data_IF_793968643047
#
_entry.id   IF_793968643047
#
_cell.length_a   1.000
_cell.length_b   1.000
_cell.length_c   1.000
_cell.angle_alpha   90.00
_cell.angle_beta   90.00
_cell.angle_gamma   90.00
#
_symmetry.space_group_name_H-M   'P 1'
#
loop_
_entity.id
_entity.type
_entity.pdbx_description
1 polymer ?
#
# COMPACT_ATOMS: atom_id res chain seq x y z
N UNK A 1 -26.19 28.24 6.37
CA UNK A 1 -27.46 28.08 5.47
C UNK A 1 -26.76 28.23 3.97
N UNK A 2 -26.46 26.54 3.20
CA UNK A 2 -26.29 26.73 1.98
C UNK A 2 -27.16 26.07 1.14
N UNK A 3 -27.90 26.08 0.10
CA UNK A 3 -28.64 25.98 -0.97
C UNK A 3 -28.00 24.94 -1.82
N UNK A 4 -28.76 23.89 -1.05
CA UNK A 4 -28.75 22.43 -2.26
C UNK A 4 -29.38 22.74 -3.31
N UNK A 5 -28.91 23.00 -4.47
CA UNK A 5 -29.69 23.52 -5.94
C UNK A 5 -29.67 21.70 -6.21
N UNK A 6 -30.69 20.72 -6.02
CA UNK A 6 -30.86 20.02 -7.53
C UNK A 6 -30.87 20.48 -8.58
N UNK A 7 -29.48 19.92 -9.41
CA UNK A 7 -29.87 19.79 -10.73
C UNK A 7 -30.34 18.59 -11.36
N UNK A 8 -31.89 18.83 -11.54
CA UNK A 8 -32.80 18.02 -12.30
C UNK A 8 -32.48 17.69 -13.41
N UNK A 9 -31.86 16.74 -13.88
CA UNK A 9 -31.16 16.30 -15.68
C UNK A 9 -32.55 15.61 -15.93
N UNK A 10 -32.91 15.39 -17.29
CA UNK A 10 -33.64 14.41 -18.19
C UNK A 10 -33.59 13.69 -17.49
N UNK A 11 -34.52 12.35 -17.79
CA UNK A 11 -34.56 11.43 -17.75
C UNK A 11 -34.14 10.92 -19.02
N UNK A 12 -33.43 9.81 -19.08
CA UNK A 12 -32.76 9.62 -20.72
C UNK A 12 -33.29 8.21 -20.25
N UNK A 13 -34.32 8.46 -21.95
CA UNK A 13 -34.70 7.00 -22.25
C UNK A 13 -33.67 5.58 -22.31
N UNK A 14 -34.35 4.51 -22.05
CA UNK A 14 -33.52 3.59 -21.98
C UNK A 14 -32.84 3.00 -23.33
N UNK A 15 -31.84 3.08 -23.59
CA UNK A 15 -30.85 2.89 -24.89
C UNK A 15 -30.41 1.56 -24.23
N UNK A 16 -30.31 0.88 -24.95
CA UNK A 16 -29.41 -0.52 -24.64
C UNK A 16 -28.26 -0.61 -24.50
N UNK A 17 -27.48 -0.96 -23.25
CA UNK A 17 -26.39 -0.64 -22.99
C UNK A 17 -25.65 -1.14 -23.64
N UNK A 18 -24.53 -0.35 -24.81
CA UNK A 18 -23.39 -0.98 -25.28
C UNK A 18 -22.41 -1.13 -24.62
N UNK A 19 -22.23 -2.94 -24.77
CA UNK A 19 -21.10 -3.68 -23.99
C UNK A 19 -19.69 -3.21 -24.50
N UNK A 20 -19.53 -2.33 -25.33
CA UNK A 20 -18.37 -2.43 -26.05
C UNK A 20 -18.04 -0.83 -25.72
N UNK A 21 -18.67 -0.04 -24.78
CA UNK A 21 -18.15 1.30 -23.92
C UNK A 21 -17.64 0.81 -23.02
N UNK A 22 -16.75 1.36 -22.32
CA UNK A 22 -15.90 1.74 -20.85
C UNK A 22 -17.03 2.60 -19.91
N UNK A 23 -17.14 2.07 -18.71
CA UNK A 23 -18.29 2.45 -17.77
C UNK A 23 -16.92 3.59 -17.45
N UNK A 24 -17.22 5.09 -17.17
CA UNK A 24 -16.70 6.14 -16.23
C UNK A 24 -17.54 6.05 -14.89
N UNK A 25 -16.93 6.34 -13.82
CA UNK A 25 -17.46 6.66 -12.54
C UNK A 25 -16.55 8.23 -12.28
N UNK A 26 -17.48 8.96 -11.54
CA UNK A 26 -16.76 9.73 -10.70
C UNK A 26 -17.59 10.00 -9.22
N UNK A 27 -16.56 9.94 -8.23
CA UNK A 27 -17.64 9.82 -6.79
C UNK A 27 -16.87 10.48 -5.64
N UNK A 28 -17.57 10.68 -4.63
CA UNK A 28 -16.95 11.43 -3.57
C UNK A 28 -16.99 10.59 -2.15
N UNK A 29 -16.37 10.76 -1.27
CA UNK A 29 -16.38 9.70 -0.14
C UNK A 29 -15.80 10.61 0.96
N UNK A 30 -16.34 10.35 2.52
CA UNK A 30 -15.75 11.07 3.13
C UNK A 30 -15.51 9.66 4.64
N UNK A 31 -14.24 9.90 5.23
CA UNK A 31 -14.06 8.51 5.80
C UNK A 31 -13.24 9.61 7.55
N UNK A 32 -14.78 9.57 8.05
CA UNK A 32 -14.12 9.52 9.55
C UNK A 32 -13.36 8.71 10.18
N UNK A 33 -12.21 8.57 10.73
CA UNK A 33 -11.41 7.31 11.94
C UNK A 33 -10.93 7.64 13.01
N UNK A 34 -10.47 6.35 13.51
CA UNK A 34 -10.07 6.74 14.57
C UNK A 34 -8.65 6.30 14.76
N UNK A 35 -7.19 7.07 15.11
CA UNK A 35 -5.85 6.76 15.10
C UNK A 35 -5.57 6.04 16.23
N UNK A 36 -4.78 4.84 14.95
CA UNK A 36 -4.31 3.53 16.30
C UNK A 36 -3.31 4.14 17.20
N UNK A 37 -2.95 3.85 18.32
CA UNK A 37 -1.99 4.76 18.83
C UNK A 37 -0.71 3.54 19.12
N UNK A 38 -0.68 3.04 17.99
CA UNK A 38 1.10 2.60 17.75
C UNK A 38 2.04 3.47 18.33
N UNK A 39 2.25 4.79 18.62
CA UNK A 39 3.33 5.30 19.07
C UNK A 39 2.72 6.27 20.51
N UNK A 40 3.55 6.34 21.51
CA UNK A 40 3.43 7.61 22.83
C UNK A 40 2.80 8.89 21.89
N UNK A 41 2.99 9.65 21.15
CA UNK A 41 2.81 10.32 20.58
C UNK A 41 1.57 10.45 20.68
N UNK A 42 0.40 9.70 20.10
CA UNK A 42 -0.42 9.41 19.77
C UNK A 42 -1.32 9.27 20.97
N UNK A 43 -0.28 9.05 22.50
CA UNK A 43 -1.12 8.95 23.56
C UNK A 43 -0.71 10.25 24.49
N UNK A 44 -0.30 11.43 23.93
CA UNK A 44 -0.17 12.48 24.44
C UNK A 44 1.27 12.77 25.34
N UNK A 45 2.18 12.06 24.41
CA UNK A 45 3.57 12.73 24.60
C UNK A 45 3.63 13.64 23.06
N UNK A 46 2.98 14.56 23.13
CA UNK A 46 3.20 15.91 21.88
C UNK A 46 2.93 16.81 22.37
N UNK A 47 2.63 18.07 21.88
CA UNK A 47 3.04 19.64 22.39
C UNK A 47 1.71 19.70 23.26
N UNK A 48 0.79 19.20 22.58
CA UNK A 48 -0.71 19.34 22.94
C UNK A 48 -1.23 18.87 24.40
N UNK A 49 0.10 18.12 24.80
CA UNK A 49 -0.29 17.04 26.21
C UNK A 49 -1.53 16.09 26.11
N UNK A 50 -2.25 15.80 24.82
CA UNK A 50 -3.65 15.26 24.61
C UNK A 50 -3.31 14.05 23.64
N UNK A 51 -4.44 13.17 24.33
CA UNK A 51 -4.43 12.06 23.15
C UNK A 51 -4.87 12.17 21.61
N UNK A 52 -3.88 11.90 20.80
CA UNK A 52 -4.74 12.32 19.47
C UNK A 52 -5.11 10.74 18.79
N UNK A 53 -6.71 10.63 18.56
CA UNK A 53 -7.12 9.77 17.95
C UNK A 53 -8.88 9.75 17.45
N UNK A 54 -8.36 10.60 16.67
CA UNK A 54 -9.59 11.41 15.62
C UNK A 54 -9.03 11.82 14.03
N UNK A 55 -8.85 11.50 13.14
CA UNK A 55 -8.84 11.59 12.05
C UNK A 55 -9.66 11.53 10.74
N UNK A 56 -9.81 12.59 10.02
CA UNK A 56 -11.37 12.67 8.77
C UNK A 56 -10.33 12.86 7.74
N UNK A 57 -10.94 12.53 6.60
CA UNK A 57 -10.41 12.97 5.78
C UNK A 57 -11.77 12.80 3.71
N UNK A 58 -11.83 13.85 3.09
CA UNK A 58 -12.42 14.22 1.91
C UNK A 58 -11.71 13.56 0.88
N UNK A 59 -12.29 12.75 -0.09
CA UNK A 59 -11.83 12.28 -1.18
C UNK A 59 -12.55 12.46 -2.41
N UNK A 60 -12.05 12.83 -3.70
CA UNK A 60 -12.45 13.02 -5.07
C UNK A 60 -12.03 11.94 -5.71
N UNK A 61 -12.98 11.11 -6.75
CA UNK A 61 -12.70 9.84 -7.27
C UNK A 61 -12.46 9.74 -8.38
N UNK A 62 -11.81 9.48 -9.73
CA UNK A 62 -12.28 9.14 -10.69
C UNK A 62 -11.62 7.64 -11.37
N UNK A 63 -13.06 7.28 -11.88
CA UNK A 63 -12.53 5.61 -12.36
C UNK A 63 -12.98 4.87 -13.51
N UNK A 64 -12.25 3.75 -13.87
CA UNK A 64 -13.23 3.25 -15.30
C UNK A 64 -13.42 1.61 -14.74
N UNK A 65 -14.11 1.05 -15.36
CA UNK A 65 -14.62 -0.42 -15.93
C UNK A 65 -14.12 -0.78 -17.42
N UNK A 66 -13.14 -1.72 -17.41
CA UNK A 66 -13.18 -2.26 -19.15
C UNK A 66 -14.75 -2.55 -19.36
N UNK A 67 -14.61 -2.32 -21.06
CA UNK A 67 -15.80 -3.08 -22.00
C UNK A 67 -16.03 -4.57 -21.15
N UNK A 68 -17.39 -4.99 -21.52
CA UNK A 68 -17.96 -6.29 -21.00
C UNK A 68 -17.19 -7.50 -21.84
N UNK A 69 -17.12 -6.53 -23.17
CA UNK A 69 -16.91 -7.76 -24.05
C UNK A 69 -15.38 -8.00 -24.61
N UNK A 70 -14.48 -6.83 -23.93
CA UNK A 70 -13.17 -6.55 -24.15
C UNK A 70 -12.78 -7.81 -23.29
N UNK A 71 -11.09 -8.31 -23.51
CA UNK A 71 -10.30 -9.66 -22.53
C UNK A 71 -10.64 -9.58 -21.03
N UNK A 72 -9.97 -8.03 -20.61
CA UNK A 72 -9.89 -7.54 -19.52
C UNK A 72 -11.39 -7.80 -18.68
N UNK A 73 -12.41 -6.97 -19.27
CA UNK A 73 -13.54 -7.21 -18.79
C UNK A 73 -14.49 -8.17 -18.60
N UNK A 74 -13.93 -9.38 -19.32
CA UNK A 74 -14.11 -10.82 -19.08
C UNK A 74 -13.52 -11.68 -17.76
N UNK A 75 -12.24 -11.37 -17.84
CA UNK A 75 -11.39 -12.01 -17.00
C UNK A 75 -11.93 -11.48 -15.30
N UNK A 76 -12.47 -9.91 -15.73
CA UNK A 76 -12.38 -9.08 -14.49
C UNK A 76 -13.61 -8.19 -14.39
N UNK A 77 -14.71 -9.02 -14.15
CA UNK A 77 -16.27 -8.25 -14.85
C UNK A 77 -16.92 -7.54 -13.98
N UNK A 78 -15.66 -7.28 -12.72
CA UNK A 78 -16.63 -6.15 -11.70
C UNK A 78 -15.68 -5.24 -11.11
N UNK A 79 -14.05 -5.36 -12.12
CA UNK A 79 -13.10 -4.43 -11.40
C UNK A 79 -13.27 -3.13 -11.99
N UNK A 80 -12.87 -2.51 -11.06
CA UNK A 80 -12.91 -0.83 -11.74
C UNK A 80 -11.43 0.01 -11.13
N UNK A 81 -10.55 0.81 -12.00
CA UNK A 81 -9.81 1.41 -11.56
C UNK A 81 -9.30 2.63 -11.57
N UNK A 82 -8.49 3.07 -11.02
CA UNK A 82 -8.55 5.03 -11.13
C UNK A 82 -7.75 5.86 -10.47
N UNK A 83 -7.82 7.00 -9.98
CA UNK A 83 -7.06 8.12 -9.34
C UNK A 83 -7.96 8.67 -8.39
N UNK A 84 -7.33 9.43 -7.79
CA UNK A 84 -8.26 10.07 -6.67
C UNK A 84 -7.26 11.05 -5.80
N UNK A 85 -7.52 11.71 -5.63
CA UNK A 85 -7.43 13.09 -4.64
C UNK A 85 -7.96 12.16 -3.05
N UNK A 86 -7.05 13.22 -1.92
CA UNK A 86 -7.83 12.97 -0.85
C UNK A 86 -6.99 14.34 0.31
N UNK A 87 -8.03 14.90 1.06
CA UNK A 87 -7.31 15.72 1.91
C UNK A 87 -7.72 15.42 3.14
N UNK A 88 -6.91 14.77 4.06
CA UNK A 88 -6.42 14.45 5.20
C UNK A 88 -6.63 15.55 6.49
N UNK A 89 -7.09 15.35 8.01
CA UNK A 89 -6.81 16.39 8.95
C UNK A 89 -6.73 15.08 10.22
N UNK A 90 -5.99 15.66 11.11
CA UNK A 90 -5.52 14.98 12.39
C UNK A 90 -6.17 15.37 13.77
N UNK A 91 -6.94 16.97 13.06
CA UNK A 91 -7.34 17.69 14.14
C UNK A 91 -5.82 18.30 14.68
N UNK A 92 -4.77 18.55 14.44
CA UNK A 92 -3.44 18.48 15.16
C UNK A 92 -2.61 18.96 13.44
N UNK A 93 -2.59 20.63 13.24
CA UNK A 93 -2.05 21.23 12.58
C UNK A 93 -0.93 21.68 12.80
N UNK A 94 0.22 22.06 13.80
CA UNK A 94 1.03 22.54 13.91
C UNK A 94 1.88 20.89 14.09
N UNK A 95 1.72 20.08 14.42
CA UNK A 95 2.52 18.81 15.07
C UNK A 95 2.63 17.87 13.19
N UNK A 96 1.20 17.63 13.16
CA UNK A 96 0.98 16.75 12.09
C UNK A 96 0.47 17.38 10.54
N UNK A 97 0.08 18.46 10.77
CA UNK A 97 -0.19 18.92 9.63
C UNK A 97 -1.71 18.81 9.17
N UNK A 98 -2.15 18.63 7.77
CA UNK A 98 -2.87 18.71 6.97
C UNK A 98 -2.94 17.83 5.84
N UNK A 99 -2.50 16.91 5.53
CA UNK A 99 -1.63 16.29 3.95
C UNK A 99 -2.71 16.15 3.07
N UNK A 100 -2.25 16.28 2.04
CA UNK A 100 -3.32 15.68 0.81
C UNK A 100 -2.30 14.15 0.02
N UNK A 101 -3.34 14.11 -0.99
CA UNK A 101 -2.58 13.07 -1.00
C UNK A 101 -3.35 12.79 -2.63
N UNK A 102 -2.33 11.93 -3.50
CA UNK A 102 -2.59 11.98 -4.63
C UNK A 102 -2.60 10.39 -4.88
N UNK A 103 -3.79 9.46 -5.20
CA UNK A 103 -3.33 7.40 -5.18
C UNK A 103 -3.93 7.47 -6.78
N UNK A 104 -3.45 5.89 -7.05
CA UNK A 104 -4.31 4.99 -7.98
C UNK A 104 -4.82 3.93 -7.32
N UNK A 105 -6.41 3.54 -7.49
CA UNK A 105 -7.37 2.44 -6.89
C UNK A 105 -7.54 1.73 -7.80
N UNK A 106 -7.94 0.38 -7.35
CA UNK A 106 -8.37 -0.50 -7.97
C UNK A 106 -9.58 -1.35 -7.01
N UNK A 107 -10.42 -2.07 -7.18
CA UNK A 107 -12.01 -2.48 -6.48
C UNK A 107 -12.47 -3.23 -7.39
N UNK A 108 -12.93 -3.87 -6.96
CA UNK A 108 -13.75 -5.03 -7.48
C UNK A 108 -14.90 -5.73 -6.22
N UNK A 109 -16.07 -6.37 -6.92
CA UNK A 109 -17.66 -6.91 -6.25
C UNK A 109 -16.52 -8.70 -5.26
N UNK A 110 -16.35 -8.19 -4.72
CA UNK A 110 -16.49 -9.75 -3.72
C UNK A 110 -17.78 -10.71 -3.68
N UNK A 111 -19.02 -10.18 -3.35
CA UNK A 111 -19.78 -10.60 -3.60
C UNK A 111 -21.21 -9.90 -3.77
N UNK A 112 -22.28 -10.56 -4.44
CA UNK A 112 -23.66 -9.95 -5.09
C UNK A 112 -24.52 -10.40 -4.28
N UNK A 113 -24.73 -9.41 -3.21
CA UNK A 113 -25.92 -9.79 -1.95
C UNK A 113 -27.27 -9.40 -2.02
N UNK A 114 -27.74 -8.61 -3.36
CA UNK A 114 -29.07 -8.70 -4.11
C UNK A 114 -29.11 -7.91 -5.16
N UNK A 115 -29.95 -8.06 -5.97
CA UNK A 115 -30.10 -7.45 -7.30
C UNK A 115 -29.00 -5.76 -7.34
N UNK A 116 -29.44 -4.63 -6.16
CA UNK A 116 -29.18 -3.77 -6.01
C UNK A 116 -28.05 -3.78 -5.36
N UNK A 117 -27.61 -4.24 -4.48
CA UNK A 117 -26.71 -4.36 -3.25
C UNK A 117 -25.80 -5.74 -3.54
N UNK A 118 -24.05 -5.08 -2.92
CA UNK A 118 -22.71 -5.92 -3.33
C UNK A 118 -22.22 -5.42 -2.24
N UNK A 119 -21.43 -6.59 -1.95
CA UNK A 119 -19.92 -6.43 -1.23
C UNK A 119 -18.35 -5.83 -1.76
N UNK A 120 -17.85 -5.09 -2.23
CA UNK A 120 -17.10 -4.59 -2.69
C UNK A 120 -15.34 -4.45 -1.53
N UNK A 121 -14.44 -4.55 -2.30
CA UNK A 121 -13.39 -4.66 -1.98
C UNK A 121 -12.50 -2.81 -2.35
N UNK A 122 -11.60 -2.32 -1.94
CA UNK A 122 -11.06 -1.25 -2.85
C UNK A 122 -9.70 -1.12 -2.11
N UNK A 123 -8.56 -1.10 -2.90
CA UNK A 123 -7.46 -0.86 -2.27
C UNK A 123 -6.83 0.26 -3.06
N UNK A 124 -5.77 1.53 -1.92
CA UNK A 124 -5.70 2.37 -2.76
C UNK A 124 -3.92 2.97 -2.47
N UNK A 125 -3.44 2.87 -3.57
CA UNK A 125 -1.97 2.93 -3.28
C UNK A 125 -1.39 4.78 -3.79
N UNK A 126 -0.47 5.30 -2.98
CA UNK A 126 -0.40 6.34 -3.63
C UNK A 126 0.57 7.44 -3.00
N UNK A 127 0.91 8.94 -2.72
CA UNK A 127 2.13 9.83 -2.04
C UNK A 127 0.89 10.78 -1.29
N UNK A 128 1.46 10.80 0.11
CA UNK A 128 0.83 12.02 0.77
C UNK A 128 1.53 13.12 0.94
N UNK A 129 1.33 14.62 0.49
CA UNK A 129 2.20 15.73 1.17
C UNK A 129 1.89 16.65 1.81
N UNK A 130 2.43 17.34 2.64
CA UNK A 130 1.67 18.32 3.12
C UNK A 130 2.21 18.49 4.77
N UNK A 131 2.09 17.34 5.10
CA UNK A 131 2.72 16.98 6.57
C UNK A 131 4.25 17.70 7.02
N UNK A 132 3.46 17.64 8.44
CA UNK A 132 4.92 18.97 9.22
C UNK A 132 5.67 17.65 9.94
N UNK A 133 7.03 17.36 9.40
CA UNK A 133 7.89 16.37 10.02
C UNK A 133 8.40 16.59 11.14
N UNK A 134 9.07 15.76 11.91
CA UNK A 134 9.99 15.88 13.10
C UNK A 134 11.12 17.31 12.73
N UNK A 135 11.12 18.12 13.46
CA UNK A 135 11.81 19.03 13.47
C UNK A 135 12.50 19.56 14.56
N UNK A 136 13.55 18.86 15.48
CA UNK A 136 13.87 19.63 16.91
C UNK A 136 14.76 20.55 16.94
N UNK A 137 15.06 21.38 16.00
CA UNK A 137 15.73 22.63 15.99
C UNK A 137 15.21 23.62 15.26
N UNK A 138 13.73 23.36 15.03
CA UNK A 138 13.12 24.45 13.93
C UNK A 138 13.70 24.88 12.42
N UNK A 139 14.59 23.58 11.92
CA UNK A 139 15.31 24.30 10.42
C UNK A 139 14.44 24.42 9.69
N UNK A 140 13.14 24.12 9.57
CA UNK A 140 11.76 24.27 8.87
C UNK A 140 10.79 24.88 8.57
N UNK A 141 10.63 25.32 10.79
CA UNK A 141 9.82 26.41 10.89
C UNK A 141 10.24 27.01 12.04
N UNK A 142 10.86 28.09 12.01
CA UNK A 142 11.84 29.45 12.19
C UNK A 142 11.17 29.10 13.98
N UNK A 143 9.75 29.07 14.10
CA UNK A 143 8.87 29.51 14.74
C UNK A 143 8.11 28.90 15.27
N UNK A 144 8.77 27.31 15.47
CA UNK A 144 7.97 26.17 15.73
C UNK A 144 9.09 24.93 15.69
N UNK A 145 9.32 24.33 17.05
CA UNK A 145 9.99 22.84 17.17
C UNK A 145 9.17 22.14 17.33
N UNK A 146 9.09 20.74 16.14
CA UNK A 146 8.11 19.77 16.12
C UNK A 146 9.28 18.59 16.63
N UNK A 147 9.79 18.55 18.01
CA UNK A 147 10.69 17.35 18.58
C UNK A 147 10.13 16.94 18.94
N UNK A 148 8.43 16.63 19.29
CA UNK A 148 8.08 15.49 20.02
C UNK A 148 7.29 14.69 18.37
N UNK A 149 7.23 15.17 17.60
CA UNK A 149 6.86 14.31 16.43
C UNK A 149 7.74 12.93 15.78
N UNK A 150 7.64 12.28 16.53
CA UNK A 150 8.01 10.99 16.76
C UNK A 150 7.56 10.14 15.68
N UNK A 151 6.60 10.26 15.22
CA UNK A 151 5.89 9.42 13.77
C UNK A 151 5.95 10.07 12.39
N UNK A 152 6.15 11.17 12.12
CA UNK A 152 6.24 11.50 10.81
C UNK A 152 8.00 12.06 10.55
N UNK A 153 8.74 11.70 9.49
CA UNK A 153 9.99 12.37 9.23
C UNK A 153 10.20 12.48 8.44
N UNK A 154 9.28 12.96 7.38
CA UNK A 154 9.24 13.69 6.33
C UNK A 154 8.13 13.95 5.35
N UNK A 155 8.12 15.27 4.22
CA UNK A 155 6.87 16.31 3.97
C UNK A 155 6.49 15.15 3.00
N UNK A 156 6.91 13.94 2.36
CA UNK A 156 6.51 13.12 1.64
C UNK A 156 6.41 11.52 2.02
N UNK A 157 4.78 11.25 2.13
CA UNK A 157 4.78 9.49 2.82
C UNK A 157 3.93 8.85 2.01
N UNK A 158 4.35 7.48 2.11
CA UNK A 158 3.17 6.23 1.00
C UNK A 158 1.79 6.93 1.82
N UNK A 159 0.97 6.67 0.66
CA UNK A 159 -0.39 6.45 1.08
C UNK A 159 -0.99 4.90 1.06
N UNK A 160 -1.16 4.64 2.07
CA UNK A 160 -1.75 3.03 1.36
C UNK A 160 -2.73 2.75 2.23
N UNK A 161 -4.39 2.63 1.50
CA UNK A 161 -5.33 2.16 2.28
C UNK A 161 -6.42 1.04 1.38
N UNK A 162 -6.71 0.04 2.66
CA UNK A 162 -7.88 -0.94 2.00
C UNK A 162 -8.80 -0.55 3.10
N UNK A 163 -10.36 -1.00 1.97
CA UNK A 163 -12.03 -0.83 2.13
C UNK A 163 -12.45 -1.69 1.85
N UNK A 164 -13.75 -2.51 2.78
CA UNK A 164 -14.80 -3.22 2.16
C UNK A 164 -16.04 -2.31 2.80
N UNK A 165 -16.59 -2.24 1.49
CA UNK A 165 -17.48 -1.40 0.83
C UNK A 165 -18.96 -2.30 0.85
N UNK A 166 -20.34 -1.74 1.35
CA UNK A 166 -21.54 -2.30 0.79
C UNK A 166 -21.85 -1.02 -0.31
N UNK A 167 -22.28 -1.87 -1.46
CA UNK A 167 -22.28 -0.64 -2.33
C UNK A 167 -23.93 -0.70 -2.80
N UNK A 168 -24.67 0.08 -2.82
CA UNK A 168 -26.08 0.16 -3.39
C UNK A 168 -25.89 0.85 -4.48
N UNK A 169 -26.83 0.10 -5.62
CA UNK A 169 -27.49 1.10 -6.94
C UNK A 169 -29.12 1.66 -6.70
N UNK A 170 -29.19 2.45 -6.21
CA UNK A 170 -30.50 3.14 -6.09
C UNK A 170 -30.89 3.12 -7.40
N UNK A 171 -29.97 3.82 -8.57
CA UNK A 171 -30.61 3.83 -9.94
C UNK A 171 -29.74 3.59 -10.90
N UNK A 172 -29.67 3.33 -12.16
CA UNK A 172 -28.52 2.77 -12.60
C UNK A 172 -27.23 3.02 -12.91
N UNK A 173 -27.08 4.84 -13.15
CA UNK A 173 -25.61 5.70 -12.87
C UNK A 173 -25.81 6.04 -11.53
N UNK A 174 -26.27 5.78 -10.70
CA UNK A 174 -26.03 6.04 -9.12
C UNK A 174 -25.57 5.05 -7.95
N UNK A 175 -24.46 5.03 -7.32
CA UNK A 175 -23.59 4.61 -6.20
C UNK A 175 -23.54 4.81 -5.39
N UNK A 176 -24.37 4.62 -3.93
CA UNK A 176 -24.06 5.03 -2.79
C UNK A 176 -23.33 3.68 -2.11
N UNK A 177 -21.89 4.18 -1.55
CA UNK A 177 -21.42 3.34 -0.66
C UNK A 177 -21.43 3.18 0.95
N UNK A 178 -21.43 2.51 1.89
CA UNK A 178 -20.77 2.31 2.85
C UNK A 178 -20.04 1.37 2.97
N UNK A 179 -18.89 1.76 4.52
CA UNK A 179 -18.44 1.03 4.86
C UNK A 179 -17.33 1.13 6.11
N UNK A 180 -16.27 0.09 6.28
CA UNK A 180 -14.89 0.08 6.80
C UNK A 180 -13.31 0.35 5.64
N UNK A 181 -12.78 1.39 6.15
CA UNK A 181 -11.37 1.13 6.07
C UNK A 181 -10.17 1.44 6.91
N UNK A 182 -8.92 0.72 6.04
CA UNK A 182 -8.00 0.94 7.23
C UNK A 182 -6.76 1.68 6.40
N UNK A 183 -6.22 3.07 6.88
CA UNK A 183 -5.07 3.73 5.88
C UNK A 183 -3.52 3.77 6.80
N UNK A 184 -2.26 3.50 6.15
CA UNK A 184 -1.26 3.82 6.62
C UNK A 184 -0.53 4.85 5.77
N UNK A 185 0.01 5.35 6.70
CA UNK A 185 0.92 6.60 6.45
C UNK A 185 2.28 6.41 6.84
N UNK A 186 3.57 6.43 6.24
CA UNK A 186 5.12 6.67 6.15
C UNK A 186 6.01 6.61 5.09
N UNK A 187 6.87 7.21 5.22
CA UNK A 187 8.13 6.94 4.29
C UNK A 187 9.11 6.23 4.19
N UNK A 188 8.56 4.72 4.66
CA UNK A 188 9.37 3.68 4.57
C UNK A 188 10.43 3.85 4.89
N UNK A 189 10.83 4.19 5.98
CA UNK A 189 12.28 4.62 6.86
C UNK A 189 13.46 5.52 5.74
N UNK A 190 13.09 6.20 5.01
CA UNK A 190 13.81 7.01 3.97
C UNK A 190 14.47 8.44 4.96
N UNK A 191 13.63 8.53 6.11
CA UNK A 191 13.90 9.66 7.26
C UNK A 191 13.33 9.29 8.61
N UNK A 192 14.07 9.52 8.97
CA UNK A 192 13.52 9.13 11.05
C UNK A 192 13.39 10.61 11.35
N UNK A 193 12.34 10.55 12.65
CA UNK A 193 11.46 9.15 12.80
C UNK A 193 10.66 8.55 11.88
N UNK A 194 9.92 7.71 11.75
CA UNK A 194 8.98 6.90 11.01
C UNK A 194 8.43 5.86 11.95
N UNK A 195 7.65 6.23 12.77
CA UNK A 195 6.20 5.11 13.42
C UNK A 195 5.48 5.26 12.27
N UNK A 196 5.87 6.13 11.95
CA UNK A 196 3.86 5.84 10.90
C UNK A 196 2.88 6.31 11.43
N UNK A 197 1.18 6.91 10.31
CA UNK A 197 0.59 6.80 11.23
C UNK A 197 -0.59 5.67 10.61
N UNK A 198 -1.14 5.47 11.18
CA UNK A 198 -2.12 4.07 10.99
C UNK A 198 -3.97 4.57 11.56
N UNK A 199 -4.47 4.00 10.37
CA UNK A 199 -5.77 4.77 11.07
C UNK A 199 -6.85 3.74 10.34
N UNK A 200 -8.13 3.20 11.68
CA UNK A 200 -9.29 2.43 10.90
C UNK A 200 -10.74 3.18 10.92
N UNK A 201 -11.44 2.93 10.36
CA UNK A 201 -12.92 4.63 10.41
C UNK A 201 -13.93 3.78 9.43
N UNK A 202 -15.02 4.52 9.65
CA UNK A 202 -15.95 3.97 8.63
C UNK A 202 -15.72 5.36 7.36
N UNK A 203 -16.43 4.77 5.90
CA UNK A 203 -16.44 5.20 5.10
C UNK A 203 -17.98 5.47 4.14
N UNK A 204 -18.19 6.61 3.80
CA UNK A 204 -19.52 6.94 3.41
C UNK A 204 -19.32 7.74 2.13
N UNK A 205 -20.00 6.91 0.99
CA UNK A 205 -19.72 7.91 -0.52
C UNK A 205 -20.36 7.73 -1.84
N UNK A 206 -20.54 8.61 -2.39
CA UNK A 206 -21.57 8.41 -3.70
C UNK A 206 -20.65 8.53 -4.71
N UNK A 207 -21.10 7.89 -5.90
CA UNK A 207 -20.93 7.74 -7.04
C UNK A 207 -21.86 7.92 -8.25
N UNK A 208 -21.56 8.56 -9.20
CA UNK A 208 -21.87 8.33 -10.81
C UNK A 208 -21.84 7.74 -11.52
N UNK A 209 -22.28 6.91 -12.31
CA UNK A 209 -21.32 6.29 -13.53
C UNK A 209 -22.05 7.16 -14.76
N UNK A 210 -21.13 6.89 -16.06
CA UNK A 210 -21.31 7.56 -17.26
C UNK A 210 -21.00 6.33 -18.45
N UNK A 211 -21.57 6.26 -19.26
CA UNK A 211 -21.02 5.22 -20.43
C UNK A 211 -22.43 4.24 -20.36
N UNK A 212 -21.57 3.05 -20.52
CA UNK A 212 -22.22 1.83 -20.13
C UNK A 212 -22.73 1.53 -18.99
N UNK A 213 -23.98 2.01 -18.33
CA UNK A 213 -24.55 2.10 -16.87
C UNK A 213 -25.17 0.08 -16.60
N UNK A 214 -24.87 -0.62 -16.90
CA UNK A 214 -25.39 -1.81 -16.33
C UNK A 214 -25.10 -2.46 -15.51
N UNK A 215 -26.27 -2.89 -14.79
CA UNK A 215 -25.47 -3.88 -13.50
C UNK A 215 -24.56 -5.46 -14.05
N UNK A 216 -23.66 -4.63 -14.04
CA UNK A 216 -23.15 -6.95 -14.75
C UNK A 216 -23.42 -7.76 -13.58
N UNK A 217 -24.19 -8.40 -13.92
CA UNK A 217 -24.54 -9.99 -13.19
C UNK A 217 -22.82 -10.19 -12.69
N UNK A 218 -22.47 -10.71 -11.94
CA UNK A 218 -21.33 -11.92 -11.42
C UNK A 218 -22.52 -13.38 -11.85
N UNK A 219 -21.87 -14.45 -12.19
CA UNK A 219 -22.15 -15.68 -12.00
C UNK A 219 -22.43 -16.14 -10.98
N UNK A 220 -23.84 -16.30 -10.21
CA UNK A 220 -23.13 -17.09 -8.69
C UNK A 220 -23.07 -18.08 -8.70
N UNK A 221 -21.60 -18.18 -7.98
CA UNK A 221 -21.24 -19.38 -8.10
C UNK A 221 -19.84 -19.51 -8.18
N UNK A 222 -19.00 -18.33 -8.56
CA UNK A 222 -17.47 -18.62 -8.82
C UNK A 222 -16.55 -18.15 -7.45
N UNK A 223 -16.39 -18.96 -6.51
CA UNK A 223 -15.46 -18.36 -5.78
C UNK A 223 -14.15 -17.43 -5.95
N UNK A 224 -13.09 -16.55 -5.86
CA UNK A 224 -11.95 -16.01 -6.04
C UNK A 224 -11.06 -17.32 -5.91
N UNK A 225 -11.48 -18.49 -4.73
CA UNK A 225 -10.42 -19.26 -4.69
C UNK A 225 -10.81 -20.79 -5.44
N UNK A 226 -11.60 -21.07 -6.35
CA UNK A 226 -12.32 -21.71 -7.31
C UNK A 226 -10.68 -22.31 -7.60
N UNK A 227 -10.38 -23.69 -7.64
CA UNK A 227 -9.55 -24.20 -8.27
C UNK A 227 -9.73 -24.59 -9.91
N UNK A 228 -9.03 -24.48 -11.02
CA UNK A 228 -9.28 -24.64 -12.01
C UNK A 228 -8.94 -26.36 -12.24
N UNK A 229 -9.84 -26.93 -12.70
CA UNK A 229 -9.41 -28.43 -12.32
C UNK A 229 -8.95 -28.99 -14.05
N UNK A 230 -8.83 -28.12 -15.22
CA UNK A 230 -8.66 -28.75 -16.03
C UNK A 230 -7.27 -29.01 -16.32
N UNK A 231 -6.19 -30.37 -15.48
CA UNK A 231 -5.21 -30.39 -15.96
C UNK A 231 -4.51 -31.26 -15.10
N UNK A 232 -4.14 -32.88 -15.52
CA UNK A 232 -3.17 -33.63 -14.73
C UNK A 232 -1.69 -33.85 -15.03
N UNK A 233 -1.08 -33.89 -13.73
CA UNK A 233 0.56 -34.54 -14.01
C UNK A 233 1.33 -33.12 -14.00
N UNK A 234 2.93 -33.43 -13.85
CA UNK A 234 3.93 -32.27 -14.01
C UNK A 234 4.51 -31.28 -15.39
N UNK A 235 3.41 -32.21 -16.04
CA UNK A 235 3.26 -31.11 -17.14
C UNK A 235 2.62 -29.99 -16.74
N UNK A 236 1.62 -29.38 -16.06
CA UNK A 236 0.48 -29.03 -15.86
C UNK A 236 1.63 -28.13 -14.84
N UNK A 237 2.14 -28.69 -13.68
CA UNK A 237 2.58 -27.65 -12.67
C UNK A 237 3.10 -27.02 -13.40
N UNK A 238 4.40 -27.21 -14.45
CA UNK A 238 5.21 -26.50 -15.63
C UNK A 238 4.87 -25.63 -15.83
N UNK A 239 3.60 -25.40 -17.09
CA UNK A 239 2.67 -24.53 -17.86
C UNK A 239 1.92 -23.23 -16.48
N UNK A 240 1.93 -24.01 -15.39
CA UNK A 240 1.72 -22.39 -14.06
C UNK A 240 2.64 -22.02 -13.28
N UNK A 241 3.72 -22.44 -13.64
CA UNK A 241 4.98 -21.68 -13.14
C UNK A 241 5.26 -20.45 -13.90
N UNK A 242 5.50 -19.67 -12.93
CA UNK A 242 5.70 -18.22 -13.26
C UNK A 242 7.30 -17.95 -12.45
N UNK A 243 8.28 -17.59 -12.72
CA UNK A 243 9.40 -16.86 -11.79
C UNK A 243 9.40 -15.73 -12.64
N UNK A 244 9.26 -14.88 -11.12
CA UNK A 244 9.82 -13.45 -11.17
C UNK A 244 10.99 -13.06 -10.60
N UNK A 245 11.97 -12.81 -11.18
CA UNK A 245 13.18 -11.79 -10.32
C UNK A 245 12.95 -10.41 -10.61
N UNK A 246 13.25 -9.99 -9.46
CA UNK A 246 12.90 -8.58 -9.01
C UNK A 246 14.31 -7.81 -7.93
N UNK A 247 14.62 -7.18 -8.70
CA UNK A 247 16.09 -6.25 -8.29
C UNK A 247 15.22 -5.23 -7.98
N UNK A 248 15.70 -4.49 -6.41
CA UNK A 248 15.34 -3.35 -6.09
C UNK A 248 16.30 -2.96 -5.18
N UNK A 249 16.34 -1.09 -5.05
CA UNK A 249 16.96 -0.19 -3.74
C UNK A 249 16.32 0.35 -3.38
N UNK A 250 16.86 1.24 -2.43
CA UNK A 250 16.91 2.05 -1.16
C UNK A 250 17.51 2.89 -0.68
N UNK A 251 17.24 3.75 -0.14
CA UNK A 251 17.77 4.66 0.91
C UNK A 251 17.14 4.34 2.14
N UNK A 252 18.12 4.45 3.16
CA UNK A 252 17.60 4.30 4.53
C UNK A 252 17.76 5.08 5.71
N UNK A 253 17.27 5.91 6.03
CA UNK A 253 17.86 6.72 7.35
C UNK A 253 17.64 5.48 8.73
N UNK A 254 18.79 5.92 9.29
CA UNK A 254 19.11 4.91 11.03
C UNK A 254 18.76 5.98 12.07
N UNK A 255 17.76 5.23 13.05
CA UNK A 255 18.44 6.23 14.75
C UNK A 255 19.16 5.07 15.54
N UNK A 256 19.60 5.17 15.78
CA UNK A 256 20.70 4.92 16.59
C UNK A 256 21.26 5.31 18.29
N UNK A 257 21.09 4.30 19.27
CA UNK A 257 20.78 4.69 20.73
C UNK A 257 21.94 4.30 21.53
N UNK A 258 22.58 5.96 22.00
CA UNK A 258 23.67 5.80 22.74
C UNK A 258 23.55 6.59 24.25
N UNK A 259 23.76 5.41 25.18
CA UNK A 259 24.08 5.69 26.46
C UNK A 259 22.37 6.21 26.54
N UNK A 260 21.36 5.04 26.49
CA UNK A 260 20.12 5.69 26.64
C UNK A 260 19.19 6.87 25.72
N UNK A 261 20.30 7.50 24.82
CA UNK A 261 19.79 8.14 24.39
C UNK A 261 19.68 8.06 22.30
N UNK A 262 18.30 8.71 22.11
CA UNK A 262 18.32 8.27 20.42
C UNK A 262 19.13 9.88 19.57
N UNK A 263 20.03 8.80 18.58
CA UNK A 263 20.61 9.42 17.71
C UNK A 263 20.78 9.45 16.17
N UNK A 264 20.12 10.91 15.86
CA UNK A 264 20.01 9.88 14.05
C UNK A 264 21.12 10.13 13.48
N UNK A 265 21.54 8.93 12.96
CA UNK A 265 22.90 8.91 11.63
C UNK A 265 23.14 9.66 10.91
N UNK A 266 23.83 10.30 10.48
CA UNK A 266 24.55 11.64 9.53
C UNK A 266 24.29 10.74 8.12
N UNK A 267 23.11 10.80 7.02
CA UNK A 267 22.99 10.24 5.69
C UNK A 267 21.86 9.55 5.93
N UNK A 268 22.19 8.90 4.81
CA UNK A 268 21.15 7.42 4.24
C UNK A 268 22.41 6.41 3.72
N UNK A 269 21.99 5.30 4.28
CA UNK A 269 22.46 3.89 4.42
C UNK A 269 21.79 3.43 2.83
N UNK A 270 22.56 2.47 1.87
CA UNK A 270 22.03 1.75 0.94
C UNK A 270 21.76 0.37 1.10
N UNK A 271 20.50 0.21 0.19
CA UNK A 271 19.96 -0.87 0.38
C UNK A 271 20.53 -1.75 -1.18
N UNK A 272 20.24 -2.83 -1.38
CA UNK A 272 20.34 -3.74 -2.75
C UNK A 272 19.82 -4.80 -2.13
N UNK A 273 18.39 -5.37 -3.08
CA UNK A 273 17.89 -6.62 -2.62
C UNK A 273 18.14 -7.34 -3.81
N UNK A 274 17.52 -8.88 -4.25
CA UNK A 274 17.49 -10.02 -5.25
C UNK A 274 16.54 -10.45 -4.56
N UNK A 275 15.09 -10.58 -4.90
CA UNK A 275 13.91 -11.71 -4.98
C UNK A 275 14.00 -12.65 -5.83
N UNK A 276 14.24 -13.84 -5.71
CA UNK A 276 13.84 -15.30 -7.09
C UNK A 276 12.36 -15.57 -6.18
N UNK A 277 11.49 -15.37 -7.21
CA UNK A 277 9.64 -16.05 -7.06
C UNK A 277 9.99 -16.85 -8.07
N UNK A 278 9.15 -18.07 -7.78
CA UNK A 278 8.95 -19.23 -8.46
C UNK A 278 7.20 -19.53 -7.95
N UNK A 279 6.52 -18.80 -8.25
CA UNK A 279 5.15 -19.17 -8.12
C UNK A 279 4.30 -19.72 -9.45
N UNK A 280 3.30 -20.74 -8.14
CA UNK A 280 2.03 -21.38 -8.99
C UNK A 280 0.89 -20.30 -9.19
N UNK A 281 0.32 -20.56 -10.10
CA UNK A 281 -0.49 -20.06 -10.69
C UNK A 281 -1.80 -20.74 -9.95
N UNK A 282 -2.87 -20.77 -8.73
CA UNK A 282 -3.50 -21.46 -8.36
C UNK A 282 -4.99 -21.52 -9.51
N UNK A 283 -5.09 -19.56 -9.43
CA UNK A 283 -5.90 -19.65 -10.57
C UNK A 283 -5.98 -18.30 -11.29
N UNK A 284 -6.74 -17.57 -12.13
CA UNK A 284 -6.29 -16.55 -12.41
C UNK A 284 -6.56 -14.89 -11.75
N UNK A 285 -6.33 -15.42 -10.50
CA UNK A 285 -6.61 -14.14 -9.34
C UNK A 285 -5.56 -14.61 -8.45
N UNK A 286 -5.39 -16.03 -8.62
CA UNK A 286 -4.40 -15.94 -7.16
C UNK A 286 -2.84 -16.31 -7.54
N UNK A 287 -1.75 -16.61 -6.77
CA UNK A 287 -1.02 -17.29 -7.50
C UNK A 287 -0.03 -17.13 -5.84
N UNK A 288 0.77 -18.31 -6.03
CA UNK A 288 1.35 -18.73 -4.37
C UNK A 288 2.95 -19.45 -4.36
N UNK A 289 3.73 -19.74 -3.75
CA UNK A 289 4.88 -20.37 -4.30
C UNK A 289 5.91 -19.54 -3.25
N UNK A 290 7.57 -19.77 -2.93
CA UNK A 290 8.31 -19.60 -2.35
C UNK A 290 9.12 -17.95 -2.74
N UNK A 291 10.49 -17.55 -2.46
CA UNK A 291 11.26 -16.97 -2.73
C UNK A 291 12.07 -17.01 -2.26
N UNK A 292 13.30 -16.71 -2.57
CA UNK A 292 14.55 -16.55 -2.25
C UNK A 292 14.98 -14.82 -2.00
N UNK A 293 15.06 -14.47 -1.40
CA UNK A 293 15.59 -13.39 -0.97
C UNK A 293 16.68 -12.58 -0.55
N UNK A 294 17.63 -12.48 -1.42
CA UNK A 294 19.16 -11.86 -1.04
C UNK A 294 18.88 -10.01 -0.48
N UNK A 295 19.89 -9.76 0.38
CA UNK A 295 19.55 -8.05 0.63
C UNK A 295 21.28 -7.91 1.06
N UNK A 296 21.81 -6.78 0.47
CA UNK A 296 22.51 -6.29 1.10
C UNK A 296 22.42 -5.21 1.77
N UNK A 297 22.25 -4.42 2.62
CA UNK A 297 21.66 -3.26 3.69
C UNK A 297 23.15 -2.54 4.72
N UNK A 298 23.18 -1.57 3.97
CA UNK A 298 24.69 -1.24 4.78
C UNK A 298 24.55 -0.66 6.03
N UNK A 299 23.27 -0.36 6.45
CA UNK A 299 22.54 0.00 8.18
C UNK A 299 22.35 -1.32 8.92
N UNK A 300 22.53 -2.67 8.47
CA UNK A 300 22.55 -3.85 8.93
C UNK A 300 23.96 -3.87 10.10
N UNK A 301 23.35 -4.10 11.30
CA UNK A 301 24.23 -4.23 12.91
C UNK A 301 24.91 -3.01 13.21
N UNK A 302 24.59 -1.97 12.38
CA UNK A 302 25.54 -0.82 13.01
C UNK A 302 25.47 -0.31 14.19
N UNK A 303 24.29 -0.40 14.66
CA UNK A 303 23.77 -1.08 16.52
C UNK A 303 25.26 -0.87 16.96
N UNK A 304 25.61 -2.45 16.66
CA UNK A 304 26.92 -3.09 17.55
C UNK A 304 28.24 -2.19 17.26
N UNK A 305 28.23 -1.29 16.13
CA UNK A 305 29.52 -0.67 15.93
C UNK A 305 29.58 0.87 16.39
N UNK A 306 28.85 1.05 17.18
CA UNK A 306 28.48 2.32 17.71
C UNK A 306 29.83 2.98 18.53
N UNK A 307 30.60 3.85 17.78
CA UNK A 307 32.07 4.27 18.71
C UNK A 307 31.80 5.23 20.06
N UNK A 308 30.80 6.07 19.98
CA UNK A 308 30.52 7.14 20.76
C UNK A 308 29.72 8.52 20.11
N UNK A 309 29.60 9.26 20.43
CA UNK A 309 29.14 11.35 20.26
C UNK A 309 30.53 11.63 20.14
N UNK A 310 30.57 12.13 19.04
CA UNK A 310 31.62 13.18 18.68
C UNK A 310 31.29 14.55 18.97
N UNK A 311 32.45 15.57 19.10
CA UNK A 311 32.45 17.22 19.89
C UNK A 311 31.39 17.57 18.97
N UNK A 312 30.88 17.02 17.39
CA UNK A 312 29.59 17.73 16.59
C UNK A 312 28.11 17.39 17.30
N UNK A 313 28.03 16.41 18.09
CA UNK A 313 27.06 15.82 18.74
C UNK A 313 26.62 14.43 17.93
N UNK A 314 26.90 14.40 17.21
CA UNK A 314 26.94 13.63 15.81
C UNK A 314 27.44 11.97 16.51
N UNK A 315 26.68 10.92 16.35
CA UNK A 315 26.87 9.54 16.64
C UNK A 315 28.27 9.10 15.50
N UNK A 316 29.29 8.22 16.17
CA UNK A 316 29.94 8.01 15.10
C UNK A 316 30.16 6.58 15.37
N UNK A 317 30.50 5.85 14.07
CA UNK A 317 30.25 4.48 14.00
C UNK A 317 31.33 3.71 13.34
N UNK A 318 31.88 2.20 13.31
CA UNK A 318 32.63 2.61 12.64
C UNK A 318 31.81 1.20 11.11
N UNK A 319 32.11 1.27 10.26
CA UNK A 319 31.25 0.77 8.96
C UNK A 319 31.33 -0.83 9.55
N UNK A 320 29.96 -1.97 9.54
CA UNK A 320 29.89 -3.42 9.81
C UNK A 320 31.12 -4.29 8.80
N UNK A 321 31.70 -5.32 8.91
CA UNK A 321 32.00 -6.29 8.18
C UNK A 321 30.85 -6.70 7.59
N UNK A 322 31.34 -6.95 5.67
CA UNK A 322 30.09 -7.42 4.37
C UNK A 322 29.35 -8.34 5.51
N UNK A 323 30.02 -9.45 5.78
CA UNK A 323 29.30 -10.68 6.15
C UNK A 323 28.03 -10.12 6.64
N UNK A 324 28.39 -8.98 7.69
CA UNK A 324 26.95 -8.41 8.84
C UNK A 324 26.02 -7.11 8.09
N UNK A 325 26.35 -7.15 6.90
CA UNK A 325 25.70 -6.23 5.82
C UNK A 325 24.57 -7.46 5.00
N UNK A 326 25.31 -8.23 4.83
CA UNK A 326 24.42 -9.63 4.04
C UNK A 326 23.87 -10.51 4.46
N UNK A 327 22.53 -10.53 3.89
CA UNK A 327 21.38 -11.64 4.66
C UNK A 327 20.93 -12.38 3.25
N UNK A 328 20.31 -13.46 3.13
CA UNK A 328 19.76 -14.50 2.82
C UNK A 328 18.77 -14.92 3.55
N UNK A 329 17.66 -14.92 3.08
CA UNK A 329 16.56 -16.01 3.45
C UNK A 329 15.22 -16.34 2.50
N UNK A 330 14.47 -17.13 3.08
CA UNK A 330 13.34 -17.62 2.26
C UNK A 330 12.03 -17.48 3.29
N UNK A 331 11.33 -16.92 2.01
CA UNK A 331 9.55 -16.75 2.14
C UNK A 331 8.59 -17.24 1.24
N UNK A 332 7.63 -17.53 1.95
CA UNK A 332 6.62 -18.01 1.31
C UNK A 332 5.66 -16.70 0.48
N UNK A 333 5.19 -16.80 -0.42
CA UNK A 333 4.43 -15.50 -0.97
C UNK A 333 2.67 -16.18 -1.59
N UNK A 334 1.88 -15.28 -1.44
CA UNK A 334 0.79 -15.09 -1.85
C UNK A 334 0.36 -13.48 -2.81
N UNK A 335 0.28 -14.08 -4.18
CA UNK A 335 0.05 -12.61 -4.88
C UNK A 335 -1.39 -13.10 -5.65
N UNK A 336 -2.24 -11.56 -5.10
CA UNK A 336 -2.93 -11.14 -5.79
C UNK A 336 -3.26 -10.36 -7.17
N UNK A 337 -3.80 -11.23 -8.05
CA UNK A 337 -3.54 -10.61 -9.44
C UNK A 337 -4.72 -9.64 -9.66
N UNK A 338 -4.44 -8.56 -10.24
CA UNK A 338 -5.39 -7.25 -10.82
C UNK A 338 -5.51 -7.09 -12.24
N UNK A 339 -6.85 -6.27 -12.63
CA UNK A 339 -6.16 -5.89 -13.98
C UNK A 339 -4.71 -5.31 -14.12
N UNK A 340 -4.52 -4.14 -13.36
CA UNK A 340 -3.62 -3.20 -13.77
C UNK A 340 -2.50 -3.39 -12.59
N UNK A 341 -2.81 -4.36 -11.45
CA UNK A 341 -1.87 -4.19 -10.75
C UNK A 341 -1.78 -5.70 -9.87
N UNK A 342 -0.88 -6.34 -9.35
CA UNK A 342 -0.70 -7.70 -8.43
C UNK A 342 -0.32 -7.14 -7.13
N UNK A 343 -0.84 -7.81 -5.80
CA UNK A 343 -0.23 -7.30 -4.57
C UNK A 343 0.09 -8.90 -4.20
N UNK A 344 1.57 -8.17 -4.31
CA UNK A 344 2.40 -9.45 -3.59
C UNK A 344 2.65 -9.66 -1.86
N UNK A 345 2.23 -10.46 -1.25
CA UNK A 345 2.46 -11.13 0.32
C UNK A 345 3.64 -11.69 0.19
N UNK A 346 4.64 -11.81 1.14
CA UNK A 346 5.46 -12.57 1.81
C UNK A 346 5.79 -12.52 3.28
N UNK A 347 5.97 -13.96 3.73
CA UNK A 347 6.63 -13.93 5.10
C UNK A 347 7.73 -15.08 5.21
N UNK A 348 8.55 -14.48 5.29
CA UNK A 348 9.37 -14.99 5.70
C UNK A 348 10.59 -14.83 6.67
N UNK A 349 11.91 -15.84 6.76
CA UNK A 349 12.70 -15.69 7.74
C UNK A 349 13.94 -16.06 6.89
N UNK A 350 15.40 -15.05 7.32
CA UNK A 350 16.90 -15.03 7.62
C UNK A 350 16.87 -16.55 7.19
N UNK A 351 17.91 -17.17 6.67
CA UNK A 351 18.76 -18.82 6.84
C UNK A 351 20.06 -18.49 6.69
N UNK A 352 20.25 -17.34 6.08
CA UNK A 352 22.07 -16.95 6.12
C UNK A 352 22.15 -15.67 6.17
N UNK A 353 23.06 -15.62 7.98
CA UNK A 353 23.29 -13.76 7.85
C UNK A 353 23.91 -13.68 9.52
N UNK A 354 24.95 -13.02 9.51
CA UNK A 354 25.35 -12.56 10.56
C UNK A 354 25.18 -11.26 11.52
N UNK A 355 25.07 -11.09 12.85
CA UNK A 355 24.54 -10.26 13.65
C UNK A 355 23.18 -10.47 14.51
N UNK A 356 22.63 -9.47 15.01
CA UNK A 356 21.36 -9.81 15.83
C UNK A 356 20.13 -9.00 15.52
N UNK A 357 20.39 -8.01 14.26
CA UNK A 357 19.45 -7.12 13.75
C UNK A 357 18.69 -7.87 12.76
N UNK A 358 19.42 -8.88 11.67
CA UNK A 358 19.62 -9.70 10.53
C UNK A 358 18.13 -10.64 10.88
N UNK A 359 18.85 -11.29 12.47
CA UNK A 359 17.28 -12.39 12.93
C UNK A 359 16.36 -12.17 13.10
N UNK A 360 15.39 -13.08 13.04
CA UNK A 360 14.00 -12.58 13.00
C UNK A 360 13.33 -13.14 11.76
N UNK A 361 11.81 -13.46 11.80
CA UNK A 361 10.91 -13.12 10.55
C UNK A 361 10.71 -11.69 10.28
N UNK A 362 11.00 -11.69 8.87
CA UNK A 362 9.91 -10.49 8.03
C UNK A 362 8.64 -10.71 7.38
N UNK A 363 8.21 -9.39 6.90
CA UNK A 363 6.94 -10.01 6.43
C UNK A 363 7.32 -8.60 5.01
N UNK A 364 7.20 -9.07 3.89
CA UNK A 364 6.89 -7.91 2.60
C UNK A 364 5.54 -7.64 2.09
N UNK A 365 5.14 -6.20 1.49
CA UNK A 365 4.35 -6.21 0.98
C UNK A 365 4.71 -5.26 -0.70
N UNK A 366 4.19 -5.98 -1.54
CA UNK A 366 5.16 -5.15 -2.64
C UNK A 366 3.40 -4.96 -3.65
N UNK A 367 3.37 -4.07 -4.44
CA UNK A 367 2.78 -3.87 -5.30
C UNK A 367 3.65 -3.98 -6.61
N UNK A 368 3.11 -4.95 -7.82
CA UNK A 368 3.50 -5.58 -8.95
C UNK A 368 2.81 -4.48 -9.97
N UNK A 369 3.21 -3.95 -10.91
CA UNK A 369 2.40 -3.43 -12.49
C UNK A 369 3.21 -3.57 -13.32
N UNK A 370 2.22 -4.06 -14.37
CA UNK A 370 3.14 -4.73 -15.42
C UNK A 370 3.60 -3.20 -16.55
N UNK A 371 4.76 -2.97 -16.84
CA UNK A 371 5.19 -2.01 -17.75
C UNK A 371 5.07 -2.63 -19.15
N UNK A 372 5.55 -3.06 -19.44
CA UNK A 372 6.08 -3.82 -21.02
C UNK A 372 6.33 -4.94 -21.05
N UNK A 373 5.40 -6.19 -21.35
CA UNK A 373 5.44 -7.42 -21.87
C UNK A 373 5.73 -8.65 -20.43
N UNK A 374 6.89 -8.73 -19.88
CA UNK A 374 7.31 -9.48 -18.75
C UNK A 374 7.63 -8.44 -17.47
N UNK A 375 8.16 -7.06 -18.26
CA UNK A 375 8.90 -5.83 -16.99
C UNK A 375 7.67 -5.59 -16.02
N UNK A 376 7.84 -6.42 -15.32
CA UNK A 376 7.16 -4.73 -13.88
C UNK A 376 7.84 -4.02 -12.78
N UNK A 377 7.47 -2.78 -12.77
CA UNK A 377 7.45 -2.44 -11.48
C UNK A 377 7.24 -3.29 -10.35
N UNK A 378 8.17 -2.92 -9.13
CA UNK A 378 7.95 -3.54 -8.02
C UNK A 378 8.28 -2.46 -6.94
N UNK A 379 7.10 -2.19 -5.88
CA UNK A 379 7.31 -0.51 -5.15
C UNK A 379 6.72 -1.47 -3.69
N UNK A 380 7.49 -2.23 -3.17
CA UNK A 380 7.62 -3.02 -1.80
C UNK A 380 7.78 -2.31 -0.34
N UNK A 381 7.41 -3.17 0.29
CA UNK A 381 7.87 -2.38 2.08
C UNK A 381 8.38 -3.66 2.50
N UNK A 382 9.46 -3.42 2.98
CA UNK A 382 9.89 -4.76 4.32
C UNK A 382 9.60 -4.11 5.76
N UNK A 383 9.10 -5.64 6.53
CA UNK A 383 8.48 -5.12 8.14
C UNK A 383 9.69 -6.06 8.92
N UNK A 384 10.21 -6.15 9.98
CA UNK A 384 10.53 -7.21 10.81
C UNK A 384 9.99 -7.35 11.81
N UNK A 385 9.98 -8.91 12.28
CA UNK A 385 8.65 -9.04 13.40
C UNK A 385 7.26 -8.08 13.47
N UNK A 386 6.78 -7.89 12.40
CA UNK A 386 5.63 -7.47 12.42
C UNK A 386 5.14 -6.24 12.57
N UNK A 387 6.22 -5.33 13.82
CA UNK A 387 6.23 -4.08 13.59
C UNK A 387 7.38 -3.11 13.04
N UNK A 388 8.57 -3.50 13.27
CA UNK A 388 9.79 -2.61 13.09
C UNK A 388 9.41 -2.77 11.32
N UNK A 389 9.54 -1.18 10.88
CA UNK A 389 10.03 -0.71 9.57
C UNK A 389 11.34 -1.35 9.00
N UNK A 390 11.28 -1.40 8.20
CA UNK A 390 12.63 -2.06 7.81
C UNK A 390 13.03 -1.13 6.27
N UNK A 391 12.80 -1.60 5.48
CA UNK A 391 13.15 -0.37 4.05
C UNK A 391 11.92 -0.76 3.01
N UNK A 392 12.18 0.60 2.21
CA UNK A 392 11.68 0.15 0.87
C UNK A 392 12.09 -0.65 0.12
N UNK A 393 11.50 -1.15 -0.88
CA UNK A 393 11.90 -2.24 -1.92
C UNK A 393 11.32 -1.62 -3.32
N UNK A 394 12.02 -0.44 -3.79
CA UNK A 394 11.87 -0.15 -5.12
C UNK A 394 12.72 -0.73 -6.42
N UNK A 395 12.03 -1.18 -7.11
CA UNK A 395 12.83 -1.57 -8.27
C UNK A 395 12.03 -2.25 -9.46
N UNK A 396 12.46 -2.77 -10.49
CA UNK A 396 11.83 -3.69 -11.71
C UNK A 396 12.14 -5.05 -11.59
N UNK A 397 11.27 -5.75 -11.48
CA UNK A 397 11.26 -7.30 -12.32
C UNK A 397 11.40 -8.17 -13.40
N UNK A 398 11.39 -8.98 -13.80
CA UNK A 398 11.22 -9.62 -14.88
C UNK A 398 10.52 -11.05 -15.03
N UNK A 399 9.47 -11.45 -15.50
CA UNK A 399 8.31 -12.53 -15.66
C UNK A 399 8.88 -13.79 -16.58
N UNK A 400 9.27 -15.26 -15.66
CA UNK A 400 9.79 -15.67 -16.89
C UNK A 400 8.65 -17.01 -16.57
N UNK A 401 8.17 -18.21 -17.49
CA UNK A 401 7.59 -18.70 -17.62
C UNK A 401 6.31 -18.98 -18.45
N UNK A 402 5.45 -20.36 -18.60
CA UNK A 402 4.17 -20.36 -18.94
C UNK A 402 3.31 -19.94 -18.49
N UNK A 403 3.29 -19.48 -17.16
CA UNK A 403 2.04 -19.13 -16.34
C UNK A 403 1.63 -17.67 -16.71
N UNK A 404 2.26 -17.05 -17.62
CA UNK A 404 1.84 -15.61 -17.87
C UNK A 404 0.40 -15.56 -18.46
N UNK A 405 -0.46 -14.41 -17.90
CA UNK A 405 -1.62 -14.04 -18.32
C UNK A 405 -1.34 -13.30 -19.39
N UNK A 406 -1.24 -13.28 -20.57
CA UNK A 406 -1.25 -12.30 -21.62
C UNK A 406 -2.79 -12.30 -22.53
#
# INVERSE_FOLDING_TARGET
MFLATALALPAAGHTKADSSKVTHRIGINVRPSYILPSHKFFRGENALGKRLDKSGSAHLQYSFAFPADSRLGKIYPTAYQGIGLAWNTFFDQDEIGSPAAVYAFQGARLAQLSQKLSFDYEWNFGLSFGWHPYDPYGDLNPNFTNDKNLVVGSRLNAYINVGFLLTWQPAPQWLISAGIDMTHFSNGNTSYPNAGVNTIGGRIGAARLFGATQIRKIPTGGSIFEYDSDASGLKRIAQRMTYDVVLYGAGRAKGLIWNDVPHISEGKFGIIGLNINPLYRVNKFFRTGLSIDIQYDESANVSEHVAGVGDDGNIKFYRPPLAEQLGAGLSLRAEFVMPIFSINIGFGRNVIFKGKELKGFYQTLALKSDIYKDLFIHIGYKLHDFHDPNNLMLGLGWRFGNGRQH
#
